data_IF_175861479417
#
_entry.id   IF_175861479417
#
_cell.length_a   1.000
_cell.length_b   1.000
_cell.length_c   1.000
_cell.angle_alpha   90.00
_cell.angle_beta   90.00
_cell.angle_gamma   90.00
#
_symmetry.space_group_name_H-M   'P 1'
#
loop_
_entity.id
_entity.type
_entity.pdbx_description
1 polymer ?
#
# COMPACT_ATOMS: atom_id res chain seq x y z
N UNK A 1 15.17 6.84 -8.05
CA UNK A 1 14.11 7.95 -7.61
C UNK A 1 13.20 7.13 -6.55
N UNK A 2 13.35 7.77 -5.45
CA UNK A 2 12.40 7.65 -4.56
C UNK A 2 10.93 8.41 -4.78
N UNK A 3 9.55 7.71 -5.02
CA UNK A 3 8.31 8.21 -5.12
C UNK A 3 7.50 7.91 -4.00
N UNK A 4 6.71 9.17 -3.48
CA UNK A 4 5.36 8.34 -2.49
C UNK A 4 4.18 8.59 -3.61
N UNK A 5 3.77 7.03 -3.16
CA UNK A 5 2.33 6.97 -3.76
C UNK A 5 1.56 7.46 -2.66
N UNK A 6 0.36 7.85 -2.56
CA UNK A 6 -0.86 8.06 -1.46
C UNK A 6 -2.37 8.56 -2.32
N UNK A 7 -2.94 7.73 -1.56
CA UNK A 7 -4.89 8.20 -2.14
C UNK A 7 -5.43 8.64 -0.73
N UNK A 8 -6.07 10.45 -0.99
CA UNK A 8 -6.23 11.24 0.50
C UNK A 8 -7.41 12.09 -0.11
N UNK A 9 -8.23 12.04 0.97
CA UNK A 9 -9.04 13.03 0.52
C UNK A 9 -9.12 14.37 0.76
N UNK A 10 -10.19 15.25 1.03
CA UNK A 10 -9.89 16.78 1.13
C UNK A 10 -9.01 17.02 2.46
N UNK A 11 -9.12 16.27 3.42
CA UNK A 11 -8.69 16.56 4.23
C UNK A 11 -7.89 15.66 4.88
N UNK A 12 -6.88 14.94 4.04
CA UNK A 12 -5.55 14.68 4.21
C UNK A 12 -5.79 12.78 4.79
N UNK A 13 -7.05 12.58 4.97
CA UNK A 13 -7.36 11.04 4.98
C UNK A 13 -6.99 10.16 4.68
N UNK A 14 -5.93 9.23 4.53
CA UNK A 14 -6.04 7.71 3.99
C UNK A 14 -6.07 6.70 4.27
N UNK A 15 -6.64 6.95 5.45
CA UNK A 15 -7.53 5.84 6.06
C UNK A 15 -7.87 5.25 7.24
N UNK A 16 -8.67 4.44 7.23
CA UNK A 16 -9.59 4.32 8.95
C UNK A 16 -9.35 3.39 9.47
N UNK A 17 -9.17 2.33 10.66
CA UNK A 17 -9.59 1.42 10.80
C UNK A 17 -8.74 0.43 9.89
N UNK A 18 -7.57 0.37 9.75
CA UNK A 18 -6.78 -0.04 8.87
C UNK A 18 -7.53 -0.38 7.34
N UNK A 19 -8.56 0.39 6.81
CA UNK A 19 -8.98 -0.06 5.48
C UNK A 19 -9.08 1.44 4.78
N UNK A 20 -9.13 1.69 3.66
CA UNK A 20 -9.99 2.77 2.84
C UNK A 20 -11.19 2.67 3.37
N UNK A 21 -11.70 3.99 3.39
CA UNK A 21 -12.95 4.38 3.77
C UNK A 21 -14.00 4.42 2.47
N UNK A 22 -12.94 4.67 1.39
CA UNK A 22 -13.86 4.31 0.31
C UNK A 22 -13.62 2.85 -0.74
N UNK A 23 -14.20 3.13 -1.45
CA UNK A 23 -14.08 1.59 -2.09
C UNK A 23 -14.34 2.25 -3.83
N UNK A 24 -12.73 2.82 -4.41
CA UNK A 24 -12.68 3.32 -5.95
C UNK A 24 -11.79 2.51 -6.23
N UNK A 25 -12.24 1.48 -7.30
CA UNK A 25 -11.65 0.70 -8.16
C UNK A 25 -10.91 1.03 -9.20
N UNK A 26 -10.97 2.42 -9.65
CA UNK A 26 -10.20 2.91 -10.69
C UNK A 26 -9.10 3.15 -10.12
N UNK A 27 -8.80 4.17 -8.69
CA UNK A 27 -7.69 4.37 -8.37
C UNK A 27 -6.83 2.95 -7.90
N UNK A 28 -7.61 1.77 -7.00
CA UNK A 28 -6.57 0.61 -7.50
C UNK A 28 -6.03 -0.06 -8.15
N UNK A 29 -6.05 0.62 -9.97
CA UNK A 29 -6.09 0.04 -11.29
C UNK A 29 -5.14 0.92 -11.22
N UNK A 30 -5.29 2.50 -11.18
CA UNK A 30 -3.83 3.14 -11.10
C UNK A 30 -2.94 2.97 -10.57
N UNK A 31 -3.12 2.79 -8.95
CA UNK A 31 -1.73 2.15 -8.49
C UNK A 31 -1.26 1.29 -8.38
N UNK A 32 -1.95 0.16 -8.60
CA UNK A 32 -1.23 -1.31 -9.97
C UNK A 32 -0.97 -0.89 -11.14
N UNK A 33 -0.97 0.40 -12.35
CA UNK A 33 -0.40 0.43 -13.37
C UNK A 33 0.88 1.19 -12.77
N UNK A 34 1.14 2.35 -12.19
CA UNK A 34 2.63 2.93 -11.90
C UNK A 34 3.27 2.13 -11.27
N UNK A 35 2.92 1.23 -10.29
CA UNK A 35 3.87 0.11 -9.25
C UNK A 35 4.17 -1.01 -9.77
N UNK A 36 3.83 -1.18 -11.23
CA UNK A 36 4.00 -2.52 -12.01
C UNK A 36 5.61 -2.76 -12.38
N UNK A 37 6.39 -3.94 -11.61
CA UNK A 37 7.63 -3.86 -12.10
C UNK A 37 8.51 -3.23 -11.11
N UNK A 38 8.18 -2.96 -10.20
CA UNK A 38 9.14 -1.69 -9.29
C UNK A 38 8.60 -2.05 -7.70
N UNK A 39 9.94 -2.16 -7.03
CA UNK A 39 9.98 -2.47 -5.45
C UNK A 39 8.71 -1.27 -5.36
N UNK A 40 8.19 -1.88 -3.97
CA UNK A 40 7.09 -1.76 -3.16
C UNK A 40 7.17 -1.43 -1.76
N UNK A 41 7.42 -0.48 -0.85
CA UNK A 41 7.86 -0.37 0.14
C UNK A 41 6.55 0.16 1.08
N UNK A 42 6.33 -0.70 2.08
CA UNK A 42 5.13 -0.44 2.81
C UNK A 42 5.48 -0.85 4.52
N UNK A 43 4.46 0.18 5.29
CA UNK A 43 4.90 -0.70 6.96
C UNK A 43 3.88 -1.86 6.82
N UNK A 44 4.22 -2.58 8.21
CA UNK A 44 3.52 -3.73 8.35
C UNK A 44 2.22 -3.63 8.42
N UNK A 45 1.42 -2.77 9.16
CA UNK A 45 0.09 -2.69 9.04
C UNK A 45 -0.57 -2.20 8.21
N UNK A 46 -0.35 -1.40 6.52
CA UNK A 46 -0.25 -1.72 5.20
C UNK A 46 -0.27 -2.65 4.79
N UNK A 47 0.64 -3.74 5.21
CA UNK A 47 0.59 -5.31 4.37
C UNK A 47 -0.55 -6.00 5.00
N UNK A 48 -0.63 -6.10 6.21
CA UNK A 48 -1.78 -6.66 6.97
C UNK A 48 -3.30 -6.60 6.45
N UNK A 49 -3.50 -5.06 6.26
CA UNK A 49 -4.77 -4.30 5.42
C UNK A 49 -5.17 -5.10 3.98
N UNK A 50 -3.62 -5.10 3.47
CA UNK A 50 -3.70 -6.01 2.11
C UNK A 50 -3.99 -7.13 1.81
N UNK A 51 -3.30 -8.04 3.32
CA UNK A 51 -3.41 -9.59 3.04
C UNK A 51 -2.60 -10.10 2.91
N UNK A 52 -2.05 -9.65 2.01
CA UNK A 52 -0.67 -10.66 0.93
C UNK A 52 -0.23 -9.94 0.01
N UNK A 53 1.46 -10.26 -0.63
CA UNK A 53 2.01 -10.02 -1.54
C UNK A 53 1.58 -9.05 -2.63
N UNK A 54 1.61 -8.29 -3.18
CA UNK A 54 1.25 -8.00 -4.15
C UNK A 54 2.02 -8.36 -5.72
N UNK A 55 1.07 -9.50 -6.28
CA UNK A 55 1.78 -10.05 -7.59
C UNK A 55 2.40 -8.99 -8.35
N UNK A 56 3.77 -8.98 -9.27
CA UNK A 56 4.13 -8.51 -10.01
C UNK A 56 5.01 -7.49 -9.76
N UNK A 57 5.17 -7.45 -8.50
CA UNK A 57 5.82 -6.43 -7.69
C UNK A 57 6.69 -6.89 -6.34
N UNK A 58 8.20 -6.45 -6.39
CA UNK A 58 8.87 -6.51 -5.06
C UNK A 58 8.16 -5.85 -3.76
N UNK A 59 7.84 -6.72 -2.76
CA UNK A 59 6.73 -5.93 -1.81
C UNK A 59 8.10 -6.17 -0.54
N UNK A 60 7.95 -5.07 -0.03
CA UNK A 60 9.49 -4.51 1.18
C UNK A 60 8.67 -4.23 2.60
N UNK A 61 8.39 -4.99 3.13
CA UNK A 61 7.78 -4.77 4.22
C UNK A 61 8.77 -4.50 5.94
N UNK A 62 8.40 -2.98 5.78
CA UNK A 62 9.21 -2.15 7.11
C UNK A 62 8.62 -2.80 8.19
N UNK A 63 8.78 -3.51 9.49
CA UNK A 63 8.58 -3.98 10.41
C UNK A 63 9.97 -3.77 11.83
N UNK A 64 9.67 -3.19 12.98
CA UNK A 64 10.20 -3.17 13.60
C UNK A 64 10.33 -5.22 14.77
N UNK A 65 9.26 -5.58 13.90
CA UNK A 65 8.92 -6.72 15.05
C UNK A 65 9.85 -7.81 13.56
N UNK A 66 10.85 -8.57 14.79
CA UNK A 66 12.21 -9.85 14.26
C UNK A 66 10.88 -10.90 13.51
N UNK A 67 10.32 -11.05 14.39
CA UNK A 67 9.28 -12.04 14.13
C UNK A 67 8.12 -12.32 12.77
N UNK A 68 8.33 -11.10 12.17
CA UNK A 68 7.49 -10.86 11.05
C UNK A 68 7.88 -11.88 9.38
N UNK A 69 7.08 -13.06 9.82
CA UNK A 69 7.31 -14.28 9.15
C UNK A 69 6.22 -13.78 7.72
#
# INVERSE_FOLDING_TARGET
>A
MLTLCVAMDENDLIGINNSLPWYLPADLKHFRTITMGKPIIMGRKTYESIGHPLKGRLSIIISRNPNLT
#
